data_IF_817141476637
#
_entry.id   IF_817141476637
#
_cell.length_a   1.000
_cell.length_b   1.000
_cell.length_c   1.000
_cell.angle_alpha   90.00
_cell.angle_beta   90.00
_cell.angle_gamma   90.00
#
_symmetry.space_group_name_H-M   'P 1'
#
loop_
_entity.id
_entity.type
_entity.pdbx_description
1 polymer ?
#
# COMPACT_ATOMS: atom_id res chain seq x y z
N UNK A 1 15.86 45.88 49.92
CA UNK A 1 16.24 46.28 48.48
C UNK A 1 15.77 44.34 48.61
N UNK A 2 15.03 44.01 47.89
CA UNK A 2 14.47 42.58 47.37
C UNK A 2 15.66 41.92 46.62
N UNK A 3 15.63 40.46 46.30
CA UNK A 3 16.56 40.08 45.47
C UNK A 3 17.75 39.02 44.98
N UNK A 4 17.36 37.98 45.88
CA UNK A 4 18.72 36.80 45.05
C UNK A 4 17.92 35.37 45.63
N UNK A 5 16.91 35.31 45.80
CA UNK A 5 16.13 33.99 46.23
C UNK A 5 15.46 33.51 44.95
N UNK A 6 16.33 33.55 43.90
CA UNK A 6 15.66 32.97 42.48
C UNK A 6 16.61 32.06 41.63
N UNK A 7 17.17 31.18 42.28
CA UNK A 7 18.88 30.68 41.80
C UNK A 7 18.38 29.41 42.10
N UNK A 8 17.53 28.47 42.19
CA UNK A 8 17.63 27.18 42.57
C UNK A 8 16.52 26.38 41.89
N UNK A 9 15.35 26.96 41.20
CA UNK A 9 14.43 25.90 40.68
C UNK A 9 14.72 25.85 39.37
N UNK A 10 15.70 24.97 38.53
CA UNK A 10 15.68 25.00 37.24
C UNK A 10 16.76 23.95 36.90
N UNK A 11 16.77 22.76 37.78
CA UNK A 11 17.20 21.23 37.71
C UNK A 11 16.44 20.15 37.92
N UNK A 12 14.92 19.79 37.81
CA UNK A 12 13.93 19.11 37.89
C UNK A 12 12.96 19.11 36.31
N UNK A 13 13.63 19.13 35.47
CA UNK A 13 12.76 19.00 33.90
C UNK A 13 13.45 17.89 33.43
N UNK A 14 12.90 16.01 34.12
CA UNK A 14 13.53 15.20 33.48
C UNK A 14 13.15 14.90 32.33
N UNK A 15 14.60 14.75 31.66
CA UNK A 15 14.83 14.89 29.93
C UNK A 15 14.29 13.23 29.51
N UNK A 16 12.98 12.66 30.32
CA UNK A 16 12.16 11.26 29.49
C UNK A 16 11.71 11.61 28.02
N UNK A 17 12.65 12.00 27.62
CA UNK A 17 12.74 11.54 25.84
C UNK A 17 12.92 9.98 25.69
N UNK A 18 11.98 9.45 26.76
CA UNK A 18 11.75 8.19 25.82
C UNK A 18 10.43 7.90 25.16
N UNK A 19 10.55 7.69 23.53
CA UNK A 19 9.68 7.23 22.99
C UNK A 19 9.00 6.50 23.16
N UNK A 20 7.60 5.96 23.43
CA UNK A 20 7.44 4.79 24.02
C UNK A 20 6.81 3.77 22.50
N UNK A 21 7.62 2.39 22.77
CA UNK A 21 7.56 1.59 21.71
C UNK A 21 5.53 1.34 21.73
N UNK A 22 5.34 2.30 20.50
CA UNK A 22 3.78 2.17 19.99
C UNK A 22 3.39 0.51 19.27
N UNK A 23 3.36 -0.63 20.71
CA UNK A 23 3.00 -1.69 19.21
C UNK A 23 2.13 -0.78 17.91
N UNK A 24 2.39 -1.19 16.72
CA UNK A 24 2.23 -1.14 15.46
C UNK A 24 0.77 -2.20 15.51
N UNK A 25 -0.30 -2.03 16.16
CA UNK A 25 -1.26 -3.51 15.95
C UNK A 25 -2.33 -3.11 14.26
N UNK A 26 -3.05 -3.95 13.34
CA UNK A 26 -3.12 -3.89 12.19
C UNK A 26 -4.77 -4.57 12.73
N UNK A 27 -5.94 -3.53 12.84
CA UNK A 27 -7.07 -3.73 13.44
C UNK A 27 -7.93 -4.27 12.25
N UNK A 28 -7.46 -5.91 12.08
CA UNK A 28 -8.07 -6.30 11.07
C UNK A 28 -8.10 -6.26 9.72
N UNK A 29 -9.02 -6.69 8.81
CA UNK A 29 -8.88 -6.71 6.99
C UNK A 29 -9.28 -5.30 6.91
N UNK A 30 -8.21 -4.34 6.05
CA UNK A 30 -8.71 -3.17 5.29
C UNK A 30 -9.65 -2.97 4.58
N UNK A 31 -9.95 -4.23 3.61
CA UNK A 31 -10.86 -4.02 2.58
C UNK A 31 -11.73 -5.69 3.28
N UNK A 32 -13.28 -5.22 3.34
CA UNK A 32 -13.72 -5.54 3.99
C UNK A 32 -14.68 -6.21 3.24
N UNK A 33 -14.76 -6.19 1.60
CA UNK A 33 -15.29 -7.24 0.71
C UNK A 33 -14.39 -7.95 0.14
N UNK A 34 -15.56 -8.87 -0.59
CA UNK A 34 -15.39 -10.25 -0.91
C UNK A 34 -13.72 -9.66 -1.86
N UNK A 35 -12.24 -9.71 -1.57
CA UNK A 35 -11.59 -9.64 -2.49
C UNK A 35 -10.03 -10.50 -1.69
N UNK A 36 -9.96 -11.96 -2.27
CA UNK A 36 -9.35 -12.66 -1.63
C UNK A 36 -8.02 -12.70 -2.60
N UNK A 37 -7.33 -12.79 -1.77
CA UNK A 37 -5.62 -13.68 -2.37
C UNK A 37 -4.94 -12.12 -3.13
N UNK A 38 -4.85 -10.93 -2.25
CA UNK A 38 -4.66 -9.54 -2.47
C UNK A 38 -2.84 -9.86 -3.05
N UNK A 39 -2.70 -9.27 -4.27
CA UNK A 39 -1.20 -9.03 -4.25
C UNK A 39 -1.15 -7.41 -4.63
N UNK A 40 0.08 -6.97 -4.46
CA UNK A 40 -0.46 -5.20 -4.72
C UNK A 40 1.23 -4.79 -5.12
N UNK A 41 0.99 -3.55 -5.63
CA UNK A 41 1.82 -3.28 -6.51
C UNK A 41 2.39 -1.34 -6.14
N UNK A 42 3.15 -1.06 -5.57
CA UNK A 42 3.28 0.87 -5.83
C UNK A 42 3.42 1.39 -7.29
N UNK A 43 2.09 2.01 -7.90
CA UNK A 43 2.73 2.65 -9.44
C UNK A 43 3.59 3.75 -9.20
N UNK A 44 4.22 4.16 -10.53
CA UNK A 44 4.89 5.82 -10.92
C UNK A 44 3.63 6.75 -10.15
N UNK A 45 2.76 6.64 -10.47
CA UNK A 45 1.62 7.72 -10.01
C UNK A 45 1.95 8.05 -8.15
N UNK A 46 2.43 6.81 -7.45
CA UNK A 46 2.70 7.02 -6.06
C UNK A 46 1.62 6.10 -5.29
N UNK A 47 0.28 5.52 -6.14
CA UNK A 47 -0.60 5.08 -5.60
C UNK A 47 -0.35 3.66 -5.66
N UNK A 48 -0.57 2.80 -4.59
CA UNK A 48 -0.68 1.46 -4.41
C UNK A 48 -2.12 1.09 -5.11
N UNK A 49 -1.45 -0.21 -5.54
CA UNK A 49 -2.75 -0.93 -6.48
C UNK A 49 -2.61 -2.58 -5.52
N UNK A 50 -3.86 -2.98 -5.71
CA UNK A 50 -4.32 -4.11 -5.33
C UNK A 50 -5.13 -4.82 -6.14
N UNK A 51 -5.07 -6.06 -6.34
CA UNK A 51 -5.57 -6.73 -7.20
C UNK A 51 -5.73 -8.55 -6.31
N UNK A 52 -6.87 -9.13 -7.03
CA UNK A 52 -7.13 -10.53 -6.22
C UNK A 52 -7.71 -11.46 -6.78
N UNK A 53 -8.10 -12.73 -6.54
CA UNK A 53 -8.92 -13.69 -6.72
C UNK A 53 -10.39 -13.07 -7.58
N UNK A 54 -10.54 -13.53 -8.67
CA UNK A 54 -12.21 -13.06 -9.65
C UNK A 54 -13.45 -13.07 -8.28
N UNK A 55 -14.18 -12.07 -8.52
CA UNK A 55 -14.93 -11.57 -7.49
C UNK A 55 -15.69 -11.00 -8.16
N UNK A 56 -17.41 -10.76 -7.97
CA UNK A 56 -18.44 -9.61 -8.49
C UNK A 56 -18.15 -9.70 -10.00
N UNK A 57 -17.95 -10.56 -10.73
CA UNK A 57 -18.17 -10.67 -11.89
C UNK A 57 -16.85 -10.27 -12.61
N UNK A 58 -15.83 -9.63 -12.29
CA UNK A 58 -14.31 -9.38 -12.36
C UNK A 58 -13.37 -10.72 -12.43
N UNK A 59 -12.94 -10.73 -13.22
CA UNK A 59 -11.39 -11.65 -13.57
C UNK A 59 -10.73 -11.89 -12.27
N UNK A 60 -9.92 -10.02 -12.22
CA UNK A 60 -9.14 -9.64 -11.72
C UNK A 60 -9.36 -8.29 -11.08
N UNK A 61 -10.37 -8.06 -9.87
CA UNK A 61 -10.65 -6.57 -9.12
C UNK A 61 -9.52 -5.96 -8.71
N UNK A 62 -9.18 -4.35 -9.24
CA UNK A 62 -8.60 -3.82 -8.73
C UNK A 62 -8.82 -2.78 -7.08
N UNK A 63 -8.32 -3.03 -6.57
CA UNK A 63 -7.71 -1.99 -4.96
C UNK A 63 -7.07 -0.88 -5.35
N UNK A 64 -7.69 0.66 -4.93
CA UNK A 64 -6.43 1.34 -5.03
C UNK A 64 -6.73 2.06 -3.57
N UNK A 65 -5.14 2.27 -3.23
CA UNK A 65 -4.93 3.47 -1.89
C UNK A 65 -3.83 4.14 -2.19
N UNK A 66 -4.04 5.66 -1.35
CA UNK A 66 -2.55 6.49 -1.31
C UNK A 66 -1.98 6.42 -0.43
N UNK A 67 -2.26 5.54 0.90
CA UNK A 67 -1.40 5.49 2.25
C UNK A 67 -1.42 4.34 2.77
N UNK A 68 -1.62 2.70 2.10
CA UNK A 68 -1.82 1.84 2.29
C UNK A 68 -2.55 1.28 3.39
N UNK A 69 -3.06 1.89 3.58
CA UNK A 69 -4.30 1.87 5.01
C UNK A 69 -5.57 1.49 4.66
N UNK A 70 -6.15 2.74 3.69
CA UNK A 70 -7.45 3.04 3.90
C UNK A 70 -7.70 2.35 1.86
N UNK A 71 -8.26 1.41 1.50
CA UNK A 71 -8.41 0.92 0.69
C UNK A 71 -10.08 1.61 -0.27
N UNK A 72 -9.81 1.68 -1.64
CA UNK A 72 -11.37 1.76 -2.39
C UNK A 72 -11.02 0.53 -3.54
N UNK A 73 -12.35 -0.51 -3.58
CA UNK A 73 -11.96 -1.09 -4.55
C UNK A 73 -13.18 -0.34 -5.86
N UNK A 74 -12.14 -0.11 -6.72
CA UNK A 74 -12.70 0.30 -7.90
C UNK A 74 -13.99 0.13 -8.72
N UNK A 75 -14.12 -1.48 -9.10
CA UNK A 75 -15.09 -2.07 -9.88
C UNK A 75 -14.86 -2.51 -11.38
N UNK A 76 -13.08 -1.88 -11.75
CA UNK A 76 -12.34 -2.53 -12.36
C UNK A 76 -11.75 -3.38 -12.60
N UNK A 77 -11.64 -4.53 -13.46
CA UNK A 77 -10.99 -5.62 -14.02
C UNK A 77 -9.37 -5.16 -15.10
N UNK A 78 -9.03 -5.55 -14.16
CA UNK A 78 -7.47 -5.62 -14.68
C UNK A 78 -7.37 -6.82 -15.75
N UNK A 79 -8.10 -7.88 -15.73
CA UNK A 79 -7.54 -8.61 -16.78
C UNK A 79 -9.41 -9.00 -17.58
N UNK A 80 -9.64 -7.60 -18.13
CA UNK A 80 -11.39 -8.09 -18.80
C UNK A 80 -11.47 -9.13 -19.50
N UNK A 81 -10.70 -9.60 -20.74
CA UNK A 81 -10.20 -10.23 -21.55
C UNK A 81 -9.36 -11.25 -20.99
N UNK A 82 -9.88 -12.79 -20.61
CA UNK A 82 -8.89 -13.98 -20.62
C UNK A 82 -8.21 -14.86 -21.97
N UNK A 83 -7.63 -15.14 -21.43
CA UNK A 83 -6.77 -15.98 -22.76
C UNK A 83 -7.74 -17.03 -23.16
N UNK A 84 -7.71 -17.35 -24.59
CA UNK A 84 -8.88 -18.14 -25.23
C UNK A 84 -8.83 -19.66 -24.67
N UNK A 85 -7.75 -19.98 -24.08
CA UNK A 85 -7.87 -21.74 -23.15
C UNK A 85 -8.39 -21.36 -21.61
N UNK A 86 -8.94 -20.40 -21.15
CA UNK A 86 -9.65 -20.15 -19.74
C UNK A 86 -10.84 -20.07 -20.02
N UNK A 87 -12.18 -19.97 -19.28
CA UNK A 87 -13.40 -19.86 -19.39
C UNK A 87 -13.53 -18.86 -18.27
N UNK A 88 -12.55 -18.08 -17.70
CA UNK A 88 -12.51 -17.21 -16.92
C UNK A 88 -13.90 -17.26 -16.01
N UNK A 89 -13.99 -18.46 -15.00
CA UNK A 89 -14.21 -18.96 -13.79
C UNK A 89 -13.19 -18.85 -12.84
N UNK A 90 -12.17 -19.44 -13.31
CA UNK A 90 -11.02 -19.68 -12.40
C UNK A 90 -9.78 -19.47 -12.27
N UNK A 91 -9.99 -17.23 -12.05
CA UNK A 91 -9.25 -16.90 -12.60
C UNK A 91 -8.55 -16.30 -11.02
N UNK A 92 -7.31 -16.74 -10.72
CA UNK A 92 -7.48 -17.09 -8.77
C UNK A 92 -5.64 -16.26 -8.82
N UNK A 93 -5.74 -15.94 -7.41
CA UNK A 93 -4.57 -15.55 -6.86
C UNK A 93 -3.48 -14.92 -7.98
N UNK A 94 -3.66 -13.82 -8.91
CA UNK A 94 -3.11 -12.84 -9.26
C UNK A 94 -1.58 -12.48 -8.90
N UNK A 95 -0.52 -12.06 -9.30
CA UNK A 95 0.74 -11.67 -8.79
C UNK A 95 1.22 -10.64 -9.47
N UNK A 96 1.47 -9.00 -8.94
CA UNK A 96 2.09 -8.33 -10.12
C UNK A 96 3.14 -7.75 -9.54
N UNK A 97 3.64 -7.30 -10.63
CA UNK A 97 5.56 -6.52 -10.76
C UNK A 97 5.46 -5.68 -11.76
N UNK A 98 5.63 -4.72 -11.13
CA UNK A 98 6.11 -3.22 -11.73
C UNK A 98 7.34 -3.89 -12.76
N UNK A 99 7.15 -3.56 -13.72
CA UNK A 99 8.61 -3.37 -14.37
C UNK A 99 8.95 -2.17 -14.39
N UNK A 100 10.50 -1.95 -14.01
CA UNK A 100 11.55 -0.34 -14.18
C UNK A 100 12.25 -0.84 -15.96
N UNK A 101 11.76 -0.20 -16.82
CA UNK A 101 12.59 0.76 -17.78
C UNK A 101 14.01 0.85 -17.75
N UNK A 102 14.74 -0.07 -17.34
CA UNK A 102 16.11 -1.06 -17.70
C UNK A 102 16.50 -0.82 -18.87
N UNK A 103 17.44 0.67 -19.49
CA UNK A 103 17.58 0.99 -20.64
C UNK A 103 19.18 -0.31 -20.46
N UNK A 104 18.64 -1.71 -20.93
CA UNK A 104 19.66 -2.05 -20.86
C UNK A 104 21.17 -1.81 -22.21
N UNK A 105 20.60 -1.06 -22.94
CA UNK A 105 21.30 -0.43 -24.12
C UNK A 105 21.23 0.92 -24.46
N UNK A 106 22.34 1.97 -24.62
CA UNK A 106 22.21 3.87 -24.57
C UNK A 106 21.45 3.79 -26.18
N UNK A 107 21.35 2.62 -27.09
CA UNK A 107 20.41 2.97 -28.43
C UNK A 107 19.23 2.67 -28.44
N UNK A 108 18.39 2.35 -27.64
CA UNK A 108 17.14 1.87 -27.20
C UNK A 108 16.67 1.89 -26.41
N UNK A 109 16.17 2.92 -25.95
CA UNK A 109 14.68 3.03 -24.85
C UNK A 109 13.64 2.97 -25.45
N UNK A 110 12.78 1.81 -25.44
CA UNK A 110 11.84 1.80 -25.75
C UNK A 110 11.00 0.67 -24.75
N UNK A 111 10.48 1.98 -23.96
CA UNK A 111 9.40 1.73 -23.24
C UNK A 111 8.29 2.67 -23.50
N UNK A 112 7.46 2.30 -24.12
CA UNK A 112 5.97 2.83 -23.87
C UNK A 112 4.74 1.70 -23.56
#
# INVERSE_FOLDING_TARGET
MFSALLSTFLLLVPFACGTALQKRGITGPVITSNFPDPSFVKGTDGLWYAFSTNSGGLHVPIATSSDFVTWTVTGQDALPTVGAWSTGGDVWAPDVIQRVCRASHPLEARCG
#
